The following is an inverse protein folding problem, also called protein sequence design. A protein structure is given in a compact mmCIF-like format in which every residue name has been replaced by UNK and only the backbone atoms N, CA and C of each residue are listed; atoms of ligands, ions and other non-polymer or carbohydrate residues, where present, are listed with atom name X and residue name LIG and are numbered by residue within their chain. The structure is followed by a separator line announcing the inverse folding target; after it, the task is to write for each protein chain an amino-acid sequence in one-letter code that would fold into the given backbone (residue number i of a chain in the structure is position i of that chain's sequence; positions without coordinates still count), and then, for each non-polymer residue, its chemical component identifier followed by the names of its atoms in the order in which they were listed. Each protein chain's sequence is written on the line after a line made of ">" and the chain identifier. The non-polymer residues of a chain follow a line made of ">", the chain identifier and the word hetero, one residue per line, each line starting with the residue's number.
data_IF_583419621693
#
_entry.id   IF_583419621693
#
_cell.length_a   1.000
_cell.length_b   1.000
_cell.length_c   1.000
_cell.angle_alpha   90.00
_cell.angle_beta   90.00
_cell.angle_gamma   90.00
#
_symmetry.space_group_name_H-M   'P 1'
#
loop_
_entity.id
_entity.type
_entity.pdbx_description
1 polymer ?
#
# COMPACT_ATOMS: atom_id res chain seq x y z
N UNK A 1 -41.04 -42.37 5.95
CA UNK A 1 -40.39 -41.16 7.11
C UNK A 1 -39.30 -40.90 6.49
N UNK A 2 -39.08 -39.50 6.05
CA UNK A 2 -37.62 -38.56 6.06
C UNK A 2 -37.08 -37.51 6.85
N UNK A 3 -36.55 -37.94 7.79
CA UNK A 3 -36.26 -36.75 9.02
C UNK A 3 -35.08 -35.80 8.46
N UNK A 4 -36.05 -34.63 7.56
CA UNK A 4 -34.66 -33.51 7.28
C UNK A 4 -34.46 -32.29 8.22
N UNK A 5 -33.38 -33.01 9.09
CA UNK A 5 -33.14 -32.02 10.55
C UNK A 5 -32.74 -30.56 9.68
N UNK A 6 -33.74 -29.15 10.22
CA UNK A 6 -33.13 -27.99 9.75
C UNK A 6 -32.42 -27.66 10.82
N UNK A 7 -31.59 -27.38 10.14
CA UNK A 7 -30.37 -26.48 11.05
C UNK A 7 -30.85 -25.09 11.12
N UNK A 8 -31.19 -24.84 12.45
CA UNK A 8 -31.86 -23.32 12.99
C UNK A 8 -30.81 -22.16 12.29
N UNK A 9 -31.23 -21.06 11.90
CA UNK A 9 -30.89 -19.96 11.82
C UNK A 9 -29.96 -19.31 12.84
N UNK A 10 -30.81 -19.49 13.70
CA UNK A 10 -29.37 -19.28 15.23
C UNK A 10 -28.46 -19.90 15.74
N UNK A 11 -27.80 -20.77 15.05
CA UNK A 11 -26.65 -21.79 14.69
C UNK A 11 -26.18 -21.20 14.42
N UNK A 12 -26.71 -20.60 12.86
CA UNK A 12 -25.42 -20.03 11.53
C UNK A 12 -25.68 -18.44 12.26
N UNK A 13 -26.22 -18.11 12.98
CA UNK A 13 -25.20 -16.44 13.36
C UNK A 13 -24.99 -16.88 14.75
N UNK A 14 -24.91 -17.60 15.79
CA UNK A 14 -24.01 -17.85 16.66
C UNK A 14 -22.23 -18.68 16.03
N UNK A 15 -22.74 -19.39 14.80
CA UNK A 15 -21.23 -19.49 14.30
C UNK A 15 -20.72 -18.81 13.54
N UNK A 16 -20.70 -17.81 12.58
CA UNK A 16 -20.36 -16.36 12.21
C UNK A 16 -20.10 -15.28 13.46
N UNK A 17 -20.32 -15.42 14.59
CA UNK A 17 -19.95 -14.51 15.68
C UNK A 17 -19.11 -14.72 16.48
N UNK A 18 -18.81 -16.16 16.60
CA UNK A 18 -17.61 -16.73 17.09
C UNK A 18 -16.09 -17.07 16.30
N UNK A 19 -16.28 -16.29 15.23
CA UNK A 19 -15.36 -16.42 13.73
C UNK A 19 -14.24 -14.94 14.28
N UNK A 20 -14.88 -14.41 15.15
CA UNK A 20 -13.86 -12.90 15.39
C UNK A 20 -13.14 -14.09 16.48
N UNK A 21 -11.93 -14.70 15.99
CA UNK A 21 -10.78 -14.27 16.82
C UNK A 21 -10.26 -12.93 16.57
N UNK A 22 -10.13 -12.59 18.58
CA UNK A 22 -9.28 -11.58 18.94
C UNK A 22 -7.95 -11.66 18.22
N UNK A 23 -7.69 -11.31 17.27
CA UNK A 23 -6.01 -11.62 16.78
C UNK A 23 -5.56 -10.33 17.73
N UNK A 24 -4.88 -10.57 18.24
CA UNK A 24 -4.07 -9.74 18.88
C UNK A 24 -3.36 -8.60 17.91
N UNK A 25 -3.83 -7.09 18.01
CA UNK A 25 -3.05 -6.49 17.12
C UNK A 25 -1.18 -6.77 17.19
N UNK A 26 -0.68 -7.40 16.06
CA UNK A 26 0.49 -7.62 16.22
C UNK A 26 1.53 -6.30 16.71
N UNK A 27 2.28 -6.95 17.99
CA UNK A 27 3.35 -5.57 18.50
C UNK A 27 4.20 -5.75 17.29
N UNK A 28 5.04 -4.54 17.28
CA UNK A 28 6.19 -4.01 17.03
C UNK A 28 7.58 -5.62 16.67
N UNK A 29 7.54 -5.94 17.76
CA UNK A 29 8.20 -6.87 17.53
C UNK A 29 7.45 -8.17 16.96
N UNK A 30 6.56 -8.77 16.94
CA UNK A 30 6.06 -9.51 16.33
C UNK A 30 6.31 -9.20 14.40
N UNK A 31 5.92 -7.81 13.87
CA UNK A 31 6.17 -7.93 12.89
C UNK A 31 7.70 -7.97 12.17
N UNK A 32 8.48 -7.28 13.02
CA UNK A 32 9.65 -7.07 12.52
C UNK A 32 10.04 -8.35 12.46
N UNK A 33 10.09 -9.56 13.68
CA UNK A 33 9.86 -10.85 13.41
C UNK A 33 9.44 -11.76 12.04
N UNK A 34 8.70 -10.95 11.38
CA UNK A 34 7.81 -11.58 10.16
C UNK A 34 8.84 -10.92 8.89
N UNK A 35 9.47 -9.55 8.99
CA UNK A 35 9.98 -8.96 8.20
C UNK A 35 11.29 -10.01 8.35
N UNK A 36 11.77 -9.96 9.02
CA UNK A 36 13.26 -10.98 9.25
C UNK A 36 12.87 -12.46 8.78
N UNK A 37 12.03 -13.32 9.11
CA UNK A 37 11.22 -14.53 8.09
C UNK A 37 11.02 -14.24 6.73
N UNK A 38 10.80 -13.20 5.83
CA UNK A 38 11.03 -13.37 4.98
C UNK A 38 12.47 -12.43 4.43
N UNK A 39 13.32 -12.83 4.75
CA UNK A 39 14.68 -11.79 4.26
C UNK A 39 15.21 -12.62 3.05
N UNK A 40 15.35 -13.83 3.89
CA UNK A 40 16.15 -14.92 3.15
C UNK A 40 15.30 -15.64 1.45
N UNK A 41 14.17 -15.15 1.47
CA UNK A 41 13.33 -15.67 0.48
C UNK A 41 13.40 -14.47 -0.66
N UNK A 42 12.94 -13.25 0.34
CA UNK A 42 13.08 -11.87 -0.56
C UNK A 42 14.74 -11.70 -1.28
N UNK A 43 15.63 -11.75 -0.74
CA UNK A 43 17.10 -11.85 -1.23
C UNK A 43 17.32 -13.19 -2.06
N UNK A 44 17.06 -14.06 -2.29
CA UNK A 44 17.09 -15.28 -2.93
C UNK A 44 16.48 -15.11 -4.65
N UNK A 45 14.99 -14.23 -4.59
CA UNK A 45 14.24 -13.69 -5.56
C UNK A 45 14.68 -12.33 -6.11
N UNK A 46 15.90 -11.99 -5.49
CA UNK A 46 16.35 -10.42 -5.92
C UNK A 46 16.97 -10.71 -7.13
N UNK A 47 17.57 -11.08 -7.64
CA UNK A 47 18.22 -11.21 -9.14
C UNK A 47 16.75 -11.55 -9.96
N UNK A 48 15.53 -12.34 -9.91
CA UNK A 48 14.70 -12.49 -10.83
C UNK A 48 14.00 -10.93 -10.72
N UNK A 49 13.58 -11.07 -9.58
CA UNK A 49 12.73 -9.00 -9.29
C UNK A 49 13.82 -8.06 -10.49
N UNK A 50 14.97 -8.10 -10.44
CA UNK A 50 15.90 -7.20 -11.09
C UNK A 50 15.10 -7.20 -12.88
N UNK A 51 15.49 -8.83 -12.76
CA UNK A 51 15.93 -9.30 -14.66
C UNK A 51 14.30 -9.00 -15.21
N UNK A 52 12.95 -9.23 -14.56
CA UNK A 52 11.69 -9.49 -14.42
C UNK A 52 11.31 -8.13 -14.34
N UNK A 53 11.79 -6.99 -14.16
CA UNK A 53 11.41 -5.19 -13.63
C UNK A 53 10.30 -5.52 -13.07
N UNK A 54 9.46 -5.89 -12.17
CA UNK A 54 8.90 -6.35 -11.17
C UNK A 54 9.09 -7.28 -10.39
N UNK A 55 8.50 -7.01 -8.79
CA UNK A 55 8.86 -7.81 -8.04
C UNK A 55 8.29 -9.78 -8.35
N UNK A 56 9.15 -10.25 -8.23
CA UNK A 56 8.77 -11.83 -7.90
C UNK A 56 7.42 -12.03 -7.72
N UNK A 57 6.88 -13.28 -8.06
CA UNK A 57 5.91 -14.09 -7.93
C UNK A 57 5.93 -14.36 -6.43
N UNK A 58 6.96 -14.83 -5.95
CA UNK A 58 7.16 -15.55 -5.04
C UNK A 58 7.28 -14.27 -3.51
N UNK A 59 8.19 -13.33 -3.99
CA UNK A 59 8.36 -11.85 -3.25
C UNK A 59 6.90 -11.28 -2.39
N UNK A 60 5.97 -11.20 -3.84
CA UNK A 60 4.68 -10.94 -3.53
C UNK A 60 3.87 -11.70 -2.73
N UNK A 61 3.71 -13.04 -2.63
CA UNK A 61 2.96 -13.63 -2.22
C UNK A 61 3.73 -13.94 -0.90
N UNK A 62 4.81 -13.83 -0.21
CA UNK A 62 5.33 -13.68 0.89
C UNK A 62 4.71 -13.07 1.30
N UNK A 63 5.19 -11.36 0.64
CA UNK A 63 5.16 -10.14 1.67
C UNK A 63 3.60 -10.08 1.72
N UNK A 64 2.76 -10.47 1.03
CA UNK A 64 1.21 -10.47 1.17
C UNK A 64 0.84 -11.19 2.41
N UNK A 65 1.35 -12.42 2.57
CA UNK A 65 1.05 -13.66 3.43
C UNK A 65 1.59 -13.10 4.89
N UNK A 66 2.68 -12.24 4.92
CA UNK A 66 3.31 -11.69 5.60
C UNK A 66 1.97 -10.58 6.42
N UNK A 67 1.49 -9.87 5.57
CA UNK A 67 0.71 -9.05 6.18
C UNK A 67 1.82 -7.64 6.29
N UNK A 68 2.84 -7.35 5.81
CA UNK A 68 3.24 -6.02 6.53
C UNK A 68 3.26 -4.81 6.01
N UNK A 69 2.41 -5.09 4.69
CA UNK A 69 1.89 -3.77 4.07
C UNK A 69 0.45 -2.93 4.93
N UNK A 70 0.19 -4.31 5.78
CA UNK A 70 -1.07 -3.63 6.59
C UNK A 70 -0.43 -2.40 8.16
N UNK A 71 0.42 -2.60 8.15
CA UNK A 71 1.31 -1.97 9.41
C UNK A 71 0.33 -0.63 9.96
N UNK A 72 0.47 0.29 8.48
CA UNK A 72 -0.66 1.65 9.21
C UNK A 72 -1.62 1.34 8.90
N UNK A 73 -2.11 0.22 8.21
CA UNK A 73 -3.83 0.12 7.80
C UNK A 73 -4.82 0.07 9.18
N UNK A 74 -6.01 1.06 9.04
CA UNK A 74 -6.82 0.87 10.10
C UNK A 74 -7.43 -0.73 10.80
N UNK A 75 -7.16 -0.60 11.93
CA UNK A 75 -7.65 -1.67 13.34
C UNK A 75 -9.14 -2.47 12.54
N UNK A 76 -9.73 -1.42 12.26
CA UNK A 76 -11.40 -1.89 11.85
C UNK A 76 -11.81 -2.31 10.46
N UNK A 77 -10.18 -2.59 9.70
CA UNK A 77 -10.19 -3.28 8.48
C UNK A 77 -8.81 -4.35 8.72
N UNK A 78 -8.87 -4.99 9.88
CA UNK A 78 -7.84 -5.54 10.24
C UNK A 78 -6.23 -5.41 9.90
N UNK A 79 -5.72 -4.07 10.21
CA UNK A 79 -5.17 -3.48 10.05
C UNK A 79 -4.06 -3.62 11.00
N UNK A 80 -3.23 -3.56 11.54
CA UNK A 80 -2.38 -3.38 12.99
C UNK A 80 -2.61 -1.36 13.76
N UNK A 81 -2.49 -0.42 12.61
CA UNK A 81 -2.55 0.54 12.93
C UNK A 81 -1.69 1.08 14.11
N UNK A 82 -0.39 -0.01 13.58
CA UNK A 82 0.91 0.11 14.59
C UNK A 82 1.40 1.36 14.92
N UNK A 83 2.76 1.88 15.41
CA UNK A 83 3.19 3.23 16.07
C UNK A 83 4.28 2.92 14.61
N UNK A 84 3.91 4.33 13.75
CA UNK A 84 5.14 4.49 12.86
C UNK A 84 6.40 4.49 12.40
N UNK A 85 7.06 3.98 13.78
CA UNK A 85 8.69 3.73 14.45
C UNK A 85 8.53 2.44 13.46
N UNK A 86 7.56 1.29 13.90
CA UNK A 86 7.94 -0.17 13.16
C UNK A 86 7.58 -0.57 11.71
N UNK A 87 7.22 0.18 10.91
CA UNK A 87 7.50 0.54 9.34
C UNK A 87 8.60 0.90 8.96
N UNK A 88 9.36 1.44 9.48
CA UNK A 88 10.78 1.97 9.25
C UNK A 88 11.64 1.07 9.91
N UNK A 89 11.63 -0.26 10.58
CA UNK A 89 12.10 -1.02 10.80
C UNK A 89 12.30 -2.62 9.79
N UNK A 90 10.78 -2.45 9.44
CA UNK A 90 10.19 -3.44 8.57
C UNK A 90 10.97 -3.05 7.27
N UNK A 91 10.90 -1.61 6.58
CA UNK A 91 10.99 -1.28 5.63
C UNK A 91 12.61 -1.31 5.35
N UNK A 92 13.35 -1.23 6.61
CA UNK A 92 14.63 -1.11 6.64
C UNK A 92 15.51 -2.60 6.14
N UNK A 93 14.42 -3.62 6.92
CA UNK A 93 15.14 -4.82 6.83
C UNK A 93 14.46 -5.71 5.79
N UNK A 94 13.71 -5.46 4.54
CA UNK A 94 13.22 -5.76 3.38
C UNK A 94 13.97 -4.99 2.61
N UNK A 95 14.32 -3.93 2.42
CA UNK A 95 15.60 -3.61 1.71
C UNK A 95 16.98 -3.72 1.75
N UNK A 96 17.41 -4.08 3.31
CA UNK A 96 18.50 -4.94 3.41
C UNK A 96 18.56 -6.41 2.35
N UNK A 97 17.42 -6.82 2.40
CA UNK A 97 17.12 -8.31 1.37
C UNK A 97 17.21 -7.44 -0.24
N UNK A 98 16.27 -7.15 -0.51
CA UNK A 98 15.86 -6.03 -1.75
C UNK A 98 15.74 -5.38 -1.97
N UNK A 99 16.06 -4.05 -2.26
CA UNK A 99 16.07 -2.78 -2.31
C UNK A 99 14.72 -2.05 -3.29
N UNK A 100 14.63 -3.50 -4.53
CA UNK A 100 12.94 -2.82 -5.07
C UNK A 100 12.10 -3.29 -4.33
N UNK A 101 12.09 -4.42 -3.59
CA UNK A 101 11.07 -4.90 -2.62
C UNK A 101 10.68 -4.13 -1.29
N UNK A 102 12.04 -3.25 -0.50
CA UNK A 102 11.71 -2.89 0.41
C UNK A 102 10.95 -1.24 -0.39
N UNK A 103 11.27 -0.66 -1.45
CA UNK A 103 10.33 0.46 -2.05
C UNK A 103 8.99 0.16 -2.36
N UNK A 104 8.59 -1.02 -2.93
CA UNK A 104 7.42 -1.29 -3.24
C UNK A 104 6.30 -1.45 -1.96
N UNK A 105 7.06 -2.12 -0.69
CA UNK A 105 6.54 -2.30 0.40
C UNK A 105 6.10 -0.79 1.00
N UNK A 106 6.88 0.01 0.89
CA UNK A 106 6.92 1.26 1.24
C UNK A 106 5.60 1.61 0.74
N UNK A 107 5.64 2.10 -0.57
CA UNK A 107 4.22 2.30 -1.10
C UNK A 107 3.24 2.13 -0.77
N UNK A 108 2.78 0.64 -0.70
CA UNK A 108 2.04 -0.39 -0.39
C UNK A 108 1.52 0.23 0.94
N UNK A 109 2.86 0.45 2.31
CA UNK A 109 1.94 0.55 3.28
C UNK A 109 1.89 2.29 3.66
N UNK A 110 2.22 2.59 2.48
CA UNK A 110 1.56 4.30 2.59
C UNK A 110 0.89 4.69 2.18
N UNK A 111 0.16 3.73 1.09
CA UNK A 111 -0.81 3.90 0.46
C UNK A 111 -2.24 3.26 1.12
N UNK A 112 -2.10 2.19 1.51
CA UNK A 112 -2.97 1.50 2.95
C UNK A 112 -2.91 2.63 4.10
N UNK A 113 -1.94 3.17 4.27
CA UNK A 113 -2.27 4.18 5.46
C UNK A 113 -3.40 5.76 5.04
N UNK A 114 -2.77 6.02 3.68
CA UNK A 114 -3.23 7.30 3.15
C UNK A 114 -5.01 7.14 2.98
N UNK A 115 -5.38 5.83 2.63
CA UNK A 115 -6.80 5.52 2.18
C UNK A 115 -7.47 5.10 3.61
N UNK A 116 -6.72 5.09 4.81
CA UNK A 116 -7.45 5.25 6.49
C UNK A 116 -8.21 6.74 6.09
N UNK A 117 -7.61 7.85 5.34
CA UNK A 117 -7.95 9.11 5.75
C UNK A 117 -9.60 9.49 4.88
N UNK A 118 -9.90 8.11 4.06
CA UNK A 118 -10.55 8.42 2.95
C UNK A 118 -12.27 8.52 4.01
N UNK A 119 -13.32 8.61 3.29
CA UNK A 119 -14.91 8.63 3.90
C UNK A 119 -14.95 6.90 4.32
N UNK A 120 -15.72 6.31 5.39
CA UNK A 120 -16.01 5.16 5.50
C UNK A 120 -16.17 3.94 4.87
N UNK A 121 -16.76 4.83 3.83
CA UNK A 121 -17.87 3.52 2.98
C UNK A 121 -16.66 4.00 1.85
N UNK A 122 -15.94 4.29 1.18
CA UNK A 122 -14.59 4.17 0.56
C UNK A 122 -13.97 2.72 0.92
N UNK A 123 -13.51 3.26 2.52
CA UNK A 123 -12.90 2.46 3.02
C UNK A 123 -13.67 0.94 3.30
N UNK A 124 -14.71 0.56 3.51
CA UNK A 124 -15.53 -0.46 3.10
C UNK A 124 -15.64 -1.23 2.11
N UNK A 125 -15.67 -0.32 0.77
CA UNK A 125 -15.66 -0.75 -0.77
C UNK A 125 -14.55 -1.42 -0.89
N UNK A 126 -13.12 -0.55 -0.20
CA UNK A 126 -11.61 -1.36 -0.90
C UNK A 126 -11.69 -2.29 0.35
N UNK A 127 -11.82 -2.24 1.49
CA UNK A 127 -10.88 -3.37 2.11
C UNK A 127 -12.13 -4.53 3.19
N UNK A 128 -13.80 -4.05 2.87
CA UNK A 128 -14.57 -5.14 3.07
C UNK A 128 -14.58 -6.71 2.44
N UNK A 129 -14.28 -6.32 1.49
CA UNK A 129 -14.07 -7.43 0.11
C UNK A 129 -12.57 -8.04 0.78
N UNK A 130 -11.58 -7.01 0.29
CA UNK A 130 -10.02 -7.71 0.21
C UNK A 130 -9.79 -6.89 1.62
N UNK A 131 -9.70 -7.29 3.12
CA UNK A 131 -9.14 -6.66 3.71
C UNK A 131 -7.75 -6.34 3.91
N UNK A 132 -6.70 -7.84 2.58
CA UNK A 132 -5.31 -7.10 2.55
C UNK A 132 -4.98 -6.57 1.43
N UNK A 133 -5.78 -6.13 0.40
CA UNK A 133 -5.06 -5.43 -0.40
C UNK A 133 -4.12 -4.49 -0.69
N UNK A 134 -3.95 -4.55 -1.50
CA UNK A 134 -2.47 -3.66 -1.89
C UNK A 134 -2.81 -3.07 -3.19
N UNK A 135 -1.94 -1.39 -2.43
CA UNK A 135 -2.36 -0.33 -2.76
C UNK A 135 -1.03 0.37 -3.42
N UNK A 136 -1.13 0.35 -4.76
CA UNK A 136 -0.33 1.35 -5.59
C UNK A 136 -0.93 3.17 -5.56
N UNK A 137 -0.28 3.66 -6.06
CA UNK A 137 -0.59 5.13 -6.57
C UNK A 137 0.57 6.07 -7.06
N UNK A 138 -0.15 7.05 -7.80
CA UNK A 138 1.09 7.98 -7.51
C UNK A 138 0.16 9.49 -7.66
N UNK A 139 0.97 10.55 -6.36
CA UNK A 139 0.22 11.26 -5.84
C UNK A 139 0.73 12.72 -6.83
N UNK A 140 0.84 12.78 -8.15
CA UNK A 140 0.77 14.15 -8.73
C UNK A 140 0.07 14.52 -9.47
N UNK A 141 -1.17 15.84 -9.19
CA UNK A 141 -2.28 15.94 -9.34
C UNK A 141 -1.71 16.10 -10.74
N UNK A 142 -1.15 16.67 -11.37
CA UNK A 142 -0.88 16.88 -12.65
C UNK A 142 -0.87 16.31 -13.99
N UNK A 143 -0.84 15.17 -13.38
CA UNK A 143 -1.53 13.55 -14.28
C UNK A 143 -2.39 13.36 -14.42
N UNK A 144 -3.51 14.18 -13.93
CA UNK A 144 -4.87 13.55 -14.17
C UNK A 144 -5.73 14.88 -14.38
N UNK A 145 -6.79 14.56 -14.79
CA UNK A 145 -7.68 15.33 -14.57
C UNK A 145 -9.49 14.73 -13.76
N UNK A 146 -10.10 15.47 -12.87
CA UNK A 146 -11.15 14.80 -12.35
C UNK A 146 -12.55 15.68 -13.06
N UNK A 147 -13.27 14.97 -14.11
CA UNK A 147 -14.82 16.02 -14.16
C UNK A 147 -15.46 15.88 -13.41
N UNK A 148 -16.27 16.67 -12.87
CA UNK A 148 -17.27 16.88 -11.97
C UNK A 148 -18.60 15.86 -12.60
N UNK A 149 -19.24 14.88 -12.20
CA UNK A 149 -20.26 14.46 -12.81
C UNK A 149 -21.11 13.98 -11.24
N UNK A 150 -22.64 13.76 -11.66
CA UNK A 150 -23.52 12.74 -10.56
C UNK A 150 -22.99 11.96 -9.61
N UNK A 151 -23.45 11.92 -8.54
CA UNK A 151 -22.63 10.83 -7.50
C UNK A 151 -21.47 10.50 -7.17
N UNK A 152 -20.01 11.56 -7.98
CA UNK A 152 -18.78 11.44 -7.73
C UNK A 152 -17.60 12.60 -9.43
N UNK A 153 -17.04 11.43 -9.69
CA UNK A 153 -16.20 11.89 -10.98
C UNK A 153 -15.93 11.25 -11.71
N UNK A 154 -15.79 11.60 -13.43
CA UNK A 154 -15.32 11.11 -14.89
C UNK A 154 -13.43 11.36 -14.32
N UNK A 155 -12.94 10.34 -14.38
CA UNK A 155 -11.30 10.31 -14.23
C UNK A 155 -10.53 10.33 -15.58
N UNK A 156 -9.61 10.60 -16.20
CA UNK A 156 -8.79 10.57 -17.37
C UNK A 156 -7.40 11.08 -16.75
N UNK A 157 -5.96 9.95 -17.57
CA UNK A 157 -4.88 10.58 -17.00
C UNK A 157 -3.98 9.26 -17.20
N UNK A 158 -3.02 10.01 -17.18
CA UNK A 158 -1.64 8.98 -17.37
C UNK A 158 -0.79 9.36 -16.14
N UNK A 159 -0.23 8.56 -15.53
CA UNK A 159 0.73 8.69 -14.13
C UNK A 159 2.08 8.09 -14.06
N UNK A 160 2.99 8.45 -14.49
CA UNK A 160 4.42 7.84 -14.51
C UNK A 160 4.42 7.50 -13.25
N UNK A 161 5.91 6.38 -12.94
CA UNK A 161 6.35 5.85 -11.86
C UNK A 161 5.49 5.14 -10.47
N UNK A 162 4.34 4.42 -10.92
CA UNK A 162 3.65 3.52 -10.92
C UNK A 162 4.04 2.33 -10.11
N UNK A 163 4.89 2.64 -8.72
CA UNK A 163 6.05 1.64 -7.78
C UNK A 163 5.34 0.22 -7.55
N UNK A 164 5.25 -0.52 -7.83
CA UNK A 164 4.44 -1.58 -7.54
C UNK A 164 3.12 -2.28 -7.95
N UNK A 165 2.90 -1.16 -8.75
CA UNK A 165 1.17 -1.47 -9.53
C UNK A 165 0.82 -2.59 -10.09
N UNK A 166 1.79 -3.62 -10.63
CA UNK A 166 2.18 -5.04 -11.24
C UNK A 166 1.46 -6.29 -10.23
N UNK A 167 1.20 -5.81 -8.55
CA UNK A 167 0.78 -6.18 -7.14
C UNK A 167 0.05 -6.17 -7.58
N UNK A 168 -0.53 -4.21 -7.18
CA UNK A 168 -1.50 -3.98 -6.60
C UNK A 168 -2.78 -4.14 -7.04
N UNK A 169 -4.10 -4.49 -6.19
CA UNK A 169 -5.57 -4.44 -6.10
C UNK A 169 -6.67 -3.08 -6.24
N UNK A 170 -5.58 -1.72 -5.89
CA UNK A 170 -5.96 -0.86 -6.41
C UNK A 170 -4.96 0.37 -6.58
N UNK A 171 -5.39 1.46 -7.58
CA UNK A 171 -4.65 2.50 -7.36
C UNK A 171 -4.80 3.29 -6.89
N UNK A 172 -4.08 3.96 -6.21
CA UNK A 172 -4.82 5.90 -5.89
C UNK A 172 -3.89 6.90 -7.29
N UNK A 173 -4.81 7.60 -8.03
CA UNK A 173 -4.39 8.45 -8.65
C UNK A 173 -4.59 10.14 -8.35
N UNK A 174 -3.67 10.50 -8.07
CA UNK A 174 -4.10 12.08 -8.16
C UNK A 174 -4.26 13.01 -9.38
N UNK A 175 -5.13 13.52 -8.92
CA UNK A 175 -5.72 14.70 -10.29
C UNK A 175 -5.80 16.01 -10.13
N UNK A 176 -6.22 16.77 -10.69
CA UNK A 176 -6.86 18.10 -10.85
C UNK A 176 -8.10 18.02 -10.93
N UNK A 177 -9.07 18.04 -9.89
CA UNK A 177 -10.68 18.28 -9.65
C UNK A 177 -11.23 18.89 -9.93
N UNK A 178 -12.30 19.06 -10.67
CA UNK A 178 -13.26 20.64 -11.09
C UNK A 178 -13.80 20.83 -10.06
N UNK A 179 -13.91 22.05 -9.50
CA UNK A 179 -14.24 22.63 -7.67
C UNK A 179 -15.06 23.55 -8.36
N UNK A 180 -16.30 23.50 -9.13
CA UNK A 180 -17.50 24.83 -9.94
C UNK A 180 -16.96 25.56 -10.74
N UNK A 181 -17.19 27.27 -9.82
CA UNK A 181 -16.71 27.88 -10.62
C UNK A 181 -15.25 28.83 -9.66
N UNK A 182 -14.28 27.81 -9.12
CA UNK A 182 -13.48 27.79 -8.20
C UNK A 182 -12.05 27.51 -9.19
N UNK A 183 -11.08 27.71 -8.56
CA UNK A 183 -9.88 26.75 -9.20
C UNK A 183 -9.75 25.04 -9.04
N UNK A 184 -9.43 24.64 -9.84
CA UNK A 184 -9.00 23.25 -9.54
C UNK A 184 -8.49 22.94 -8.53
N UNK A 185 -8.69 21.73 -7.50
CA UNK A 185 -8.16 21.27 -6.43
C UNK A 185 -7.68 20.03 -6.71
N UNK A 186 -6.61 20.01 -5.89
CA UNK A 186 -5.39 18.54 -5.98
C UNK A 186 -6.38 17.63 -5.29
N UNK A 187 -7.00 16.47 -5.79
CA UNK A 187 -7.63 15.13 -5.36
C UNK A 187 -7.14 13.89 -5.93
N UNK A 188 -7.24 12.93 -4.86
CA UNK A 188 -6.61 11.70 -4.86
C UNK A 188 -7.98 10.72 -5.10
N UNK A 189 -8.06 9.75 -6.13
CA UNK A 189 -8.84 8.70 -6.28
C UNK A 189 -8.37 7.65 -6.46
N UNK A 190 -9.24 7.01 -5.90
CA UNK A 190 -9.04 5.21 -5.44
C UNK A 190 -9.87 4.50 -6.59
N UNK A 191 -8.82 3.65 -7.21
CA UNK A 191 -9.44 2.87 -8.67
C UNK A 191 -9.16 1.50 -8.94
N UNK A 192 -9.97 0.78 -8.61
CA UNK A 192 -9.78 -0.50 -8.67
C UNK A 192 -8.94 -1.30 -9.80
N UNK A 193 -7.99 -2.37 -9.66
CA UNK A 193 -7.08 -2.96 -10.99
C UNK A 193 -7.94 -3.37 -12.22
N UNK A 194 -9.63 -3.61 -12.42
CA UNK A 194 -10.10 -3.65 -13.50
C UNK A 194 -10.20 -2.39 -14.51
N UNK A 195 -10.12 -1.34 -13.54
CA UNK A 195 -10.45 0.09 -14.67
C UNK A 195 -9.45 0.97 -14.93
N UNK A 196 -7.95 0.51 -14.78
CA UNK A 196 -6.84 1.14 -15.22
C UNK A 196 -5.84 -0.09 -16.55
N UNK A 197 -5.42 0.85 -17.34
CA UNK A 197 -4.25 -0.21 -17.86
C UNK A 197 -2.76 0.16 -17.46
N UNK A 198 -1.75 -0.71 -17.17
CA UNK A 198 -0.18 -0.68 -17.14
C UNK A 198 -0.04 -0.76 -18.84
N UNK A 199 0.80 0.48 -18.48
CA UNK A 199 2.10 0.43 -19.83
C UNK A 199 3.35 0.25 -19.31
N UNK A 200 3.78 -0.68 -20.41
CA UNK A 200 5.76 -0.76 -20.22
C UNK A 200 6.29 0.25 -20.41
N UNK A 201 6.04 0.99 -19.66
CA UNK A 201 7.19 2.42 -19.56
C UNK A 201 8.81 1.68 -18.91
N UNK A 202 8.47 1.10 -17.89
CA UNK A 202 10.04 1.13 -16.72
C UNK A 202 11.31 0.65 -17.72
N UNK A 203 12.22 1.48 -17.78
CA UNK A 203 13.01 1.42 -18.17
C UNK A 203 14.52 1.53 -17.58
N UNK A 204 14.85 1.70 -16.86
CA UNK A 204 15.90 2.27 -15.88
C UNK A 204 17.07 1.27 -15.61
N UNK A 205 18.30 1.95 -15.47
CA UNK A 205 19.40 1.48 -14.62
C UNK A 205 19.20 0.91 -13.52
N UNK A 206 18.65 1.05 -12.35
CA UNK A 206 18.52 0.38 -11.23
C UNK A 206 17.14 0.64 -10.57
N UNK A 207 16.84 -0.09 -9.05
CA UNK A 207 15.31 -0.37 -8.90
C UNK A 207 14.60 -0.87 -9.98
N UNK A 208 15.09 -1.60 -11.04
CA UNK A 208 14.29 -2.20 -11.97
C UNK A 208 12.99 -2.93 -11.59
N UNK A 209 13.28 -4.02 -10.60
CA UNK A 209 12.32 -4.63 -9.78
C UNK A 209 11.21 -4.16 -8.74
N UNK A 210 10.88 -2.88 -9.10
CA UNK A 210 10.53 -1.93 -8.57
C UNK A 210 9.03 -1.89 -9.35
N UNK A 211 8.83 -2.02 -10.84
CA UNK A 211 8.14 -1.76 -11.77
C UNK A 211 7.10 -0.58 -11.83
N UNK A 212 8.06 0.56 -11.57
CA UNK A 212 7.91 1.94 -11.70
C UNK A 212 7.16 2.37 -12.89
N UNK A 213 6.38 1.52 -13.40
CA UNK A 213 5.30 1.81 -14.91
C UNK A 213 4.65 3.15 -15.14
N UNK A 214 3.56 3.16 -15.91
CA UNK A 214 3.00 4.45 -16.36
C UNK A 214 1.53 3.52 -16.04
N UNK A 215 1.08 4.39 -15.35
CA UNK A 215 -0.51 3.59 -15.75
C UNK A 215 -1.63 4.87 -16.39
N UNK A 216 -2.42 4.58 -16.93
CA UNK A 216 -3.51 5.50 -17.68
C UNK A 216 -4.84 4.60 -17.26
N UNK A 217 -5.69 5.59 -17.10
CA UNK A 217 -7.09 6.31 -17.15
C UNK A 217 -7.51 6.82 -17.92
N UNK A 218 -8.92 6.05 -18.59
CA UNK A 218 -9.74 6.59 -19.32
C UNK A 218 -11.21 6.59 -19.19
N UNK A 219 -11.57 8.19 -19.04
CA UNK A 219 -13.51 8.03 -18.42
C UNK A 219 -13.99 7.24 -17.66
N UNK A 220 -13.16 6.70 -16.42
CA UNK A 220 -13.79 5.96 -15.76
C UNK A 220 -14.45 7.11 -14.20
N UNK A 221 -15.44 6.56 -14.44
CA UNK A 221 -16.75 6.87 -13.18
C UNK A 221 -15.51 6.13 -11.46
N UNK A 222 -15.67 7.27 -10.42
CA UNK A 222 -14.91 7.30 -9.57
C UNK A 222 -15.63 7.92 -8.39
N UNK A 223 -16.76 7.29 -7.89
CA UNK A 223 -17.98 7.36 -6.59
C UNK A 223 -17.12 8.60 -5.67
N UNK A 224 -18.14 9.87 -5.42
CA UNK A 224 -17.59 10.52 -4.26
C UNK A 224 -16.97 9.94 -2.88
N UNK A 225 -17.23 8.78 -2.18
CA UNK A 225 -16.46 7.83 -1.03
C UNK A 225 -15.12 7.68 -1.74
N UNK A 226 -14.64 7.31 -2.89
CA UNK A 226 -13.51 6.68 -3.32
C UNK A 226 -12.33 7.73 -3.52
N UNK A 227 -13.11 9.64 -3.33
CA UNK A 227 -12.18 10.25 -3.31
C UNK A 227 -11.80 11.45 -2.26
N UNK A 228 -10.55 11.94 -2.23
CA UNK A 228 -10.10 12.50 -1.39
C UNK A 228 -9.15 13.54 -1.41
N UNK A 229 -9.91 15.02 -1.15
CA UNK A 229 -8.88 16.16 -1.42
C UNK A 229 -7.15 15.79 -0.48
N UNK A 230 -6.38 16.40 -1.23
CA UNK A 230 -5.09 16.35 -0.82
C UNK A 230 -4.84 17.10 0.59
N UNK A 231 -5.84 17.95 0.43
CA UNK A 231 -5.31 19.30 2.05
C UNK A 231 -6.04 18.61 3.02
N UNK A 232 -6.78 17.68 3.17
CA UNK A 232 -7.65 16.83 4.30
C UNK A 232 -6.72 15.93 4.80
N UNK A 233 -5.72 15.40 4.18
CA UNK A 233 -4.22 14.48 4.81
C UNK A 233 -3.47 15.46 5.32
N UNK A 234 -3.43 16.57 5.95
CA UNK A 234 -2.53 17.56 6.31
C UNK A 234 -2.03 17.38 7.71
N UNK A 235 -2.80 16.60 8.21
CA UNK A 235 -3.56 16.45 9.59
C UNK A 235 -3.95 17.33 10.38
N UNK A 236 -3.77 16.86 11.90
CA UNK A 236 -4.98 17.61 12.64
C UNK A 236 -6.56 16.97 13.02
N UNK A 237 -6.55 15.88 12.45
CA UNK A 237 -7.60 14.70 12.71
C UNK A 237 -9.06 15.75 11.83
N UNK A 238 -8.99 16.38 10.91
CA UNK A 238 -10.09 16.76 9.89
C UNK A 238 -10.53 16.29 8.91
N UNK A 239 -9.71 15.15 8.35
CA UNK A 239 -10.09 13.71 7.41
C UNK A 239 -11.19 13.49 7.80
N UNK A 240 -12.12 13.16 6.79
CA UNK A 240 -13.41 11.63 7.31
C UNK A 240 -13.06 10.93 7.69
N UNK A 241 -12.02 10.16 7.58
CA UNK A 241 -11.41 8.66 8.34
C UNK A 241 -11.10 8.97 9.29
N UNK A 242 -10.74 9.81 10.18
CA UNK A 242 -10.18 10.65 11.16
C UNK A 242 -11.27 10.14 12.32
N UNK A 243 -13.29 10.25 11.61
CA UNK A 243 -13.92 10.10 12.62
C UNK A 243 -14.29 8.63 12.71
N UNK A 244 -13.76 7.55 12.48
CA UNK A 244 -13.87 6.18 12.55
C UNK A 244 -12.24 5.62 12.69
N UNK A 245 -11.48 6.13 12.45
CA UNK A 245 -10.46 5.84 12.77
C UNK A 245 -9.43 6.33 13.93
N UNK A 246 -10.03 5.83 15.08
CA UNK A 246 -9.30 6.47 16.49
C UNK A 246 -7.88 7.02 16.64
N UNK A 247 -7.00 5.63 15.81
CA UNK A 247 -5.40 5.69 15.75
C UNK A 247 -4.92 7.47 15.96
N UNK A 248 -3.60 7.37 16.53
CA UNK A 248 -3.41 8.37 16.52
C UNK A 248 -2.61 8.73 15.28
N UNK A 249 -1.95 7.67 14.19
CA UNK A 249 -1.61 8.07 13.04
C UNK A 249 -2.32 8.69 11.99
N UNK A 250 -3.50 8.81 12.01
CA UNK A 250 -4.35 9.32 11.16
C UNK A 250 -4.44 11.15 11.73
N UNK A 251 -4.23 11.77 12.52
CA UNK A 251 -3.72 13.22 13.22
C UNK A 251 -2.42 12.95 13.09
N UNK A 252 -1.89 12.33 11.85
CA UNK A 252 -0.86 12.84 11.76
C UNK A 252 -0.46 13.49 10.41
N UNK A 253 0.06 14.52 9.63
CA UNK A 253 0.35 14.56 8.35
C UNK A 253 0.61 13.84 7.53
N UNK A 254 -0.15 13.06 6.09
CA UNK A 254 0.21 11.72 5.69
C UNK A 254 1.92 11.98 5.12
N UNK A 255 1.49 13.39 4.45
CA UNK A 255 3.12 13.20 3.95
C UNK A 255 4.26 13.23 4.31
N UNK A 256 4.60 13.72 5.42
CA UNK A 256 5.91 14.16 6.25
C UNK A 256 5.91 12.26 6.71
N UNK A 257 5.23 11.75 7.01
CA UNK A 257 5.08 10.34 6.84
C UNK A 257 5.94 9.67 5.95
N UNK A 258 5.32 9.98 4.69
CA UNK A 258 5.97 9.53 3.63
C UNK A 258 7.72 9.93 3.03
N UNK A 259 7.92 10.64 3.96
CA UNK A 259 9.39 10.89 3.45
C UNK A 259 10.46 10.25 4.31
N UNK A 260 10.32 10.12 5.87
CA UNK A 260 10.29 9.25 6.42
C UNK A 260 11.00 7.68 6.06
N UNK A 261 9.58 7.32 5.50
CA UNK A 261 9.47 6.02 5.02
C UNK A 261 10.47 5.60 4.11
N UNK A 262 10.75 6.63 3.05
CA UNK A 262 11.45 6.80 2.03
C UNK A 262 13.05 6.25 2.05
N UNK A 263 13.49 7.52 3.07
CA UNK A 263 14.60 7.15 3.92
C UNK A 263 14.79 5.83 4.60
N UNK A 264 13.96 4.93 5.07
CA UNK A 264 14.33 3.43 5.52
C UNK A 264 14.32 3.35 4.19
N UNK A 265 14.67 2.79 3.14
CA UNK A 265 14.87 1.98 2.35
C UNK A 265 15.95 2.64 1.46
N UNK A 266 16.86 3.59 1.64
CA UNK A 266 17.59 4.10 1.76
C UNK A 266 18.88 3.75 2.92
N UNK A 267 18.51 3.58 3.85
CA UNK A 267 19.15 3.49 5.18
C UNK A 267 19.37 1.47 4.70
N UNK A 268 18.56 0.77 4.47
CA UNK A 268 18.70 -0.94 4.50
C UNK A 268 19.44 -0.63 3.39
N UNK A 269 19.32 0.24 2.10
CA UNK A 269 20.17 -0.21 0.79
C UNK A 269 21.72 0.51 1.49
N UNK A 270 21.90 1.16 2.18
CA UNK A 270 23.50 1.59 2.43
C UNK A 270 23.96 0.33 3.35
N UNK A 271 23.17 -0.40 4.50
CA UNK A 271 23.90 -1.09 5.28
C UNK A 271 24.11 -2.69 4.36
N UNK A 272 23.14 -2.96 3.53
CA UNK A 272 23.51 -4.33 2.82
C UNK A 272 24.56 -3.95 2.18
N UNK A 273 24.79 -2.39 1.70
CA UNK A 273 26.00 -2.20 0.09
C UNK A 273 27.23 -2.81 1.58
N UNK A 274 27.33 -2.13 2.51
CA UNK A 274 28.36 -2.16 3.48
C UNK A 274 28.43 -3.64 4.18
N UNK A 275 27.65 -4.16 4.47
CA UNK A 275 28.27 -5.89 4.97
C UNK A 275 28.29 -6.72 3.91
N UNK A 276 28.11 -6.71 2.11
CA UNK A 276 28.56 -6.93 1.55
C UNK A 276 30.15 -6.65 1.38
N UNK A 277 30.78 -4.89 1.31
CA UNK A 277 31.32 -4.94 1.09
C UNK A 277 32.66 -5.64 2.39
N UNK A 278 32.46 -5.31 3.26
CA UNK A 278 33.39 -6.24 4.44
C UNK A 278 33.39 -7.54 4.24
N UNK A 279 32.21 -8.26 3.62
CA UNK A 279 32.24 -10.23 3.42
C UNK A 279 33.29 -10.10 2.49
N UNK A 280 33.18 -9.68 1.18
CA UNK A 280 34.33 -9.45 -0.17
C UNK A 280 35.24 -8.74 0.40
N UNK A 281 35.74 -7.88 1.42
CA UNK A 281 36.96 -7.39 2.26
C UNK A 281 38.06 -8.63 3.08
N UNK A 282 36.97 -9.53 3.57
CA UNK A 282 37.42 -10.71 4.15
C UNK A 282 38.13 -11.53 3.27
N UNK A 283 37.66 -11.96 2.04
CA UNK A 283 37.99 -12.57 0.95
C UNK A 283 39.35 -12.18 0.36
N UNK A 284 39.46 -11.03 -0.40
CA UNK A 284 40.43 -10.48 -0.74
C UNK A 284 41.54 -10.44 -0.58
N UNK A 285 42.13 -11.00 -0.94
CA UNK A 285 43.66 -11.39 -1.13
C UNK A 285 44.65 -10.22 -1.99
N UNK A 286 45.12 -9.42 -0.91
CA UNK A 286 46.13 -8.25 -1.89
C UNK A 286 47.25 -9.10 -2.39
N UNK A 287 46.91 -8.46 -3.80
CA UNK A 287 47.90 -8.67 -4.59
C UNK A 287 49.02 -7.79 -4.78
#
# INVERSE_FOLDING_TARGET
>A
MHGGGAIDALSWCLMVVLKTSSETIPTRAILLSRAQDLFDTVRAHSLETEEARRLSDETMAAMRAAGLHRILQPGRHGGTAAHFSGMVDIIDTISQACCAAGWCLTQYCSHNCLLGYWPSEGQDEIWGPMPDALVAGVLIPGCGKARKVDGGWCLSGQWPFASGVFGADWFIAAAFAENGDGPPIAQMHAVPFADYTILDTWQSAGLRGTGSTDVAIEDIFVPAARALPINDTKGGGNAPGCAVNPEATYKLPAFAMFSINQSAVALGLAQATFDRYVEEGRTRVAR
#
